data_IF_398639811247
#
_entry.id   IF_398639811247
#
_cell.length_a   1.000
_cell.length_b   1.000
_cell.length_c   1.000
_cell.angle_alpha   90.00
_cell.angle_beta   90.00
_cell.angle_gamma   90.00
#
_symmetry.space_group_name_H-M   'P 1'
#
loop_
_entity.id
_entity.type
_entity.pdbx_description
1 polymer ?
#
# COMPACT_ATOMS: atom_id res chain seq x y z
N UNK A 1 5.88 -8.44 -5.12
CA UNK A 1 3.98 -8.08 -5.44
C UNK A 1 4.53 -6.89 -4.16
N UNK A 2 4.82 -6.02 -3.94
CA UNK A 2 5.11 -4.90 -3.14
C UNK A 2 4.54 -3.48 -3.53
N UNK A 3 3.67 -3.48 -4.30
CA UNK A 3 3.28 -2.08 -5.34
C UNK A 3 1.97 -1.41 -4.99
N UNK A 4 1.26 -2.00 -3.94
CA UNK A 4 0.54 -1.86 -3.21
C UNK A 4 -0.45 -1.73 -2.22
N UNK A 5 -0.88 -0.77 -1.84
CA UNK A 5 -1.33 -0.37 -0.03
C UNK A 5 -3.11 -0.67 -0.39
N UNK A 6 -3.56 -2.14 0.20
CA UNK A 6 -4.64 -2.44 0.51
C UNK A 6 -5.83 -1.70 1.55
N UNK A 7 -6.49 -1.53 1.46
CA UNK A 7 -7.30 -1.49 2.91
C UNK A 7 -8.82 -2.88 2.94
N UNK A 8 -9.40 -2.67 3.89
CA UNK A 8 -10.30 -3.60 3.97
C UNK A 8 -11.14 -3.19 5.33
N UNK A 9 -12.32 -3.53 5.04
CA UNK A 9 -13.08 -3.27 6.44
C UNK A 9 -14.52 -3.60 6.19
N UNK A 10 -14.84 -4.36 7.24
CA UNK A 10 -16.43 -4.81 7.55
C UNK A 10 -17.51 -3.94 8.04
N UNK A 11 -18.42 -3.69 7.94
CA UNK A 11 -19.26 -2.55 8.80
C UNK A 11 -20.47 -3.25 8.92
N UNK A 12 -21.45 -2.62 9.04
CA UNK A 12 -22.97 -2.89 8.83
C UNK A 12 -23.57 -2.12 7.88
N UNK A 13 -24.55 -2.36 7.28
CA UNK A 13 -24.87 -1.79 5.88
C UNK A 13 -25.84 -0.30 6.21
N UNK A 14 -25.94 -0.31 7.62
CA UNK A 14 -26.70 1.14 7.37
C UNK A 14 -25.85 1.96 8.16
N UNK A 15 -24.64 1.85 7.96
CA UNK A 15 -22.98 2.53 8.26
C UNK A 15 -22.50 2.92 6.90
N UNK A 16 -23.04 2.23 5.86
CA UNK A 16 -22.23 2.36 4.92
C UNK A 16 -21.99 3.66 4.04
N UNK A 17 -22.62 4.75 3.81
CA UNK A 17 -22.35 5.96 3.45
C UNK A 17 -21.59 6.91 4.65
N UNK A 18 -22.08 6.82 6.05
CA UNK A 18 -21.10 7.50 6.56
C UNK A 18 -19.80 7.10 6.97
N UNK A 19 -19.69 5.79 6.65
CA UNK A 19 -17.90 5.08 6.87
C UNK A 19 -16.93 5.54 5.63
N UNK A 20 -18.09 4.94 4.13
CA UNK A 20 -17.16 5.65 2.95
C UNK A 20 -16.82 6.90 3.25
N UNK A 21 -17.51 7.90 3.42
CA UNK A 21 -17.56 9.63 3.83
C UNK A 21 -16.33 9.62 4.58
N UNK A 22 -16.19 8.84 5.93
CA UNK A 22 -14.99 9.01 6.72
C UNK A 22 -13.82 8.63 6.24
N UNK A 23 -13.80 7.27 5.31
CA UNK A 23 -12.53 6.58 4.83
C UNK A 23 -12.10 7.57 3.55
N UNK A 24 -12.80 8.01 2.82
CA UNK A 24 -12.42 9.19 1.92
C UNK A 24 -11.24 10.22 2.31
N UNK A 25 -11.74 10.89 3.19
CA UNK A 25 -10.57 11.87 4.07
C UNK A 25 -9.69 11.68 4.30
N UNK A 26 -9.35 9.72 4.43
CA UNK A 26 -7.78 9.63 4.16
C UNK A 26 -7.05 9.98 3.03
N UNK A 27 -7.56 10.08 1.81
CA UNK A 27 -7.11 10.65 0.47
C UNK A 27 -7.42 11.91 -0.34
N UNK A 28 -8.58 12.29 -0.04
CA UNK A 28 -9.11 13.88 0.09
C UNK A 28 -7.97 14.88 0.89
N UNK A 29 -7.98 14.67 1.97
CA UNK A 29 -7.29 15.65 3.25
C UNK A 29 -7.01 15.28 4.46
N UNK A 30 -5.81 13.97 4.65
CA UNK A 30 -5.31 13.81 5.50
C UNK A 30 -5.16 14.30 6.83
N UNK A 31 -5.23 14.04 7.57
CA UNK A 31 -5.01 15.17 9.01
C UNK A 31 -3.21 14.66 9.20
N UNK A 32 -2.22 14.81 8.28
CA UNK A 32 -0.99 14.83 8.75
C UNK A 32 -0.43 16.13 9.59
N UNK A 33 -0.92 15.61 10.91
CA UNK A 33 -0.35 16.35 12.13
C UNK A 33 1.25 16.01 12.12
N UNK A 34 1.70 16.86 11.93
CA UNK A 34 3.32 16.26 12.39
C UNK A 34 3.45 16.14 14.37
N UNK A 35 3.19 16.29 15.06
CA UNK A 35 3.07 15.20 16.67
C UNK A 35 2.36 13.94 16.82
N UNK A 36 1.31 14.16 15.66
CA UNK A 36 0.47 12.67 15.02
C UNK A 36 2.10 11.83 14.67
N UNK A 37 2.38 12.12 13.57
CA UNK A 37 3.48 11.21 13.01
C UNK A 37 4.73 10.91 13.74
N UNK A 38 5.10 12.21 14.66
CA UNK A 38 6.26 11.50 15.84
C UNK A 38 5.60 10.39 16.65
N UNK A 39 4.59 10.78 17.04
CA UNK A 39 3.80 9.77 17.86
C UNK A 39 3.60 8.41 17.70
N UNK A 40 3.27 8.22 16.20
CA UNK A 40 3.64 6.83 15.83
C UNK A 40 4.68 6.61 14.99
N UNK A 41 5.76 7.03 15.27
CA UNK A 41 7.06 6.93 14.86
C UNK A 41 8.16 5.97 15.96
N UNK A 42 7.88 6.00 17.21
CA UNK A 42 7.93 5.30 18.02
C UNK A 42 8.26 3.68 17.87
N UNK A 43 8.22 3.61 16.48
CA UNK A 43 7.94 1.75 16.10
C UNK A 43 9.01 2.27 14.99
N UNK A 44 9.17 2.77 14.22
CA UNK A 44 10.25 3.46 13.49
C UNK A 44 11.81 4.21 13.77
N UNK A 45 12.60 3.25 13.35
CA UNK A 45 13.97 3.99 13.96
C UNK A 45 14.50 4.98 14.27
N UNK A 46 14.92 5.50 14.99
CA UNK A 46 15.45 6.73 15.87
C UNK A 46 16.21 8.05 14.97
N UNK A 47 16.62 7.69 13.88
CA UNK A 47 17.68 8.35 13.63
C UNK A 47 16.99 8.83 11.97
N UNK A 48 15.96 9.10 11.47
CA UNK A 48 15.21 9.93 10.44
C UNK A 48 14.46 11.50 11.02
N UNK A 49 15.35 12.24 10.41
CA UNK A 49 14.60 13.67 11.06
C UNK A 49 12.79 13.62 10.88
N UNK A 50 12.12 14.35 11.85
CA UNK A 50 11.16 14.65 11.82
C UNK A 50 10.38 15.51 10.39
N UNK A 51 11.01 16.34 10.19
CA UNK A 51 10.54 17.54 9.15
C UNK A 51 10.74 17.03 7.64
N UNK A 52 11.94 15.64 7.59
CA UNK A 52 12.40 15.26 6.11
C UNK A 52 11.14 14.24 6.09
N UNK A 53 10.90 13.50 7.30
CA UNK A 53 10.01 12.36 7.40
C UNK A 53 8.46 13.26 6.97
N UNK A 54 8.19 14.21 6.94
CA UNK A 54 6.99 15.28 6.86
C UNK A 54 6.60 15.71 5.41
N UNK A 55 7.94 15.77 5.19
CA UNK A 55 7.81 16.66 3.65
C UNK A 55 7.81 15.03 2.93
N UNK A 56 8.61 13.95 2.38
CA UNK A 56 8.35 12.94 1.91
C UNK A 56 7.39 12.71 1.86
N UNK A 57 6.69 12.23 3.39
CA UNK A 57 5.47 11.48 3.34
C UNK A 57 4.14 12.38 2.04
N UNK A 58 4.20 13.55 2.33
CA UNK A 58 3.47 14.75 1.76
C UNK A 58 4.15 14.37 0.28
N UNK A 59 4.74 14.31 0.09
CA UNK A 59 5.68 14.25 -1.50
C UNK A 59 4.81 12.82 -2.27
N UNK A 60 5.11 11.64 -0.99
CA UNK A 60 4.45 10.37 -1.15
C UNK A 60 2.76 10.26 -2.03
N UNK A 61 1.98 11.09 -1.03
CA UNK A 61 1.03 10.66 -0.70
C UNK A 61 0.73 11.38 -1.86
N UNK A 62 0.88 12.83 -2.63
CA UNK A 62 0.58 13.68 -4.18
C UNK A 62 1.15 12.99 -4.99
N UNK A 63 2.07 11.93 -5.21
CA UNK A 63 2.39 11.18 -6.10
C UNK A 63 1.50 10.08 -6.54
N UNK A 64 1.26 9.35 -5.53
CA UNK A 64 0.39 8.31 -5.29
C UNK A 64 -0.70 7.78 -5.36
N UNK A 65 -1.47 8.47 -4.01
CA UNK A 65 -2.87 8.50 -3.87
C UNK A 65 -3.66 9.62 -5.15
N UNK A 66 -3.53 9.07 -6.29
CA UNK A 66 -4.01 9.59 -7.11
C UNK A 66 -5.42 8.93 -7.75
N UNK A 67 -6.63 9.43 -8.02
CA UNK A 67 -8.06 8.29 -8.46
C UNK A 67 -7.79 7.61 -9.54
N UNK A 68 -6.83 7.72 -10.42
CA UNK A 68 -6.73 7.15 -11.84
C UNK A 68 -5.61 5.63 -11.52
N UNK A 69 -5.59 5.87 -10.26
CA UNK A 69 -4.73 4.04 -9.64
C UNK A 69 -5.62 3.56 -8.44
N UNK A 70 -6.28 3.56 -7.94
CA UNK A 70 -7.42 3.67 -7.13
C UNK A 70 -7.97 2.30 -8.03
N UNK A 71 -8.88 1.08 -6.55
CA UNK A 71 -9.78 0.51 -7.20
C UNK A 71 -10.63 0.84 -5.72
N UNK A 72 -11.99 0.33 -6.26
CA UNK A 72 -12.91 0.27 -4.95
C UNK A 72 -13.60 -0.84 -5.31
N UNK A 73 -13.82 -1.78 -4.57
CA UNK A 73 -14.61 -2.66 -4.52
C UNK A 73 -15.71 -2.81 -3.39
N UNK A 74 -17.19 -2.71 -3.28
CA UNK A 74 -18.30 -2.91 -2.07
C UNK A 74 -18.76 -3.66 -2.54
N UNK A 75 -18.95 -4.47 -1.35
CA UNK A 75 -20.35 -5.43 -1.41
C UNK A 75 -20.94 -5.45 -0.14
N UNK A 76 -22.10 -5.62 -1.05
CA UNK A 76 -23.70 -5.34 0.18
C UNK A 76 -25.40 -5.38 -0.33
N UNK A 77 -26.13 -5.22 0.42
CA UNK A 77 -27.41 -5.99 0.16
C UNK A 77 -28.29 -4.61 -0.44
N UNK A 78 -27.87 -3.59 -1.38
CA UNK A 78 -28.41 -2.11 -1.69
C UNK A 78 -28.23 -2.22 -2.94
N UNK A 79 -29.25 -1.69 -3.83
CA UNK A 79 -29.50 -1.42 -5.26
C UNK A 79 -28.39 -1.07 -5.60
N UNK A 80 -27.58 -1.48 -7.20
CA UNK A 80 -26.55 -0.83 -7.86
C UNK A 80 -26.79 0.63 -7.90
N UNK A 81 -27.81 1.44 -8.09
CA UNK A 81 -27.87 2.73 -8.41
C UNK A 81 -27.57 3.52 -6.86
N UNK A 82 -28.11 2.46 -5.71
CA UNK A 82 -27.76 3.55 -4.57
C UNK A 82 -26.19 3.37 -4.51
N UNK A 83 -25.70 2.02 -4.93
CA UNK A 83 -23.96 2.13 -4.49
C UNK A 83 -23.52 2.94 -5.29
N UNK A 84 -23.93 3.15 -6.74
CA UNK A 84 -23.34 4.17 -7.22
C UNK A 84 -23.30 5.61 -6.46
N UNK A 85 -24.74 5.99 -6.54
CA UNK A 85 -24.65 7.31 -5.76
C UNK A 85 -23.86 7.60 -4.48
N UNK A 86 -23.64 6.61 -3.34
CA UNK A 86 -22.94 6.88 -2.35
C UNK A 86 -21.39 6.73 -3.39
N UNK A 87 -20.80 6.19 -4.46
CA UNK A 87 -19.16 5.95 -4.49
C UNK A 87 -19.53 7.57 -5.27
N UNK A 88 -20.15 8.02 -6.19
CA UNK A 88 -19.78 9.10 -6.56
C UNK A 88 -19.91 10.20 -5.57
N UNK A 89 -20.59 10.16 -4.97
CA UNK A 89 -20.65 11.17 -3.80
C UNK A 89 -19.40 11.17 -2.67
N UNK A 90 -19.15 10.42 -2.50
CA UNK A 90 -17.97 10.14 -1.58
C UNK A 90 -16.40 10.41 -1.87
N UNK A 91 -16.42 9.71 -3.35
CA UNK A 91 -15.42 9.37 -3.96
C UNK A 91 -15.08 10.49 -5.25
N UNK A 92 -16.20 11.11 -5.51
CA UNK A 92 -16.02 12.26 -6.58
C UNK A 92 -14.67 13.40 -6.36
N UNK A 93 -14.58 13.41 -5.01
CA UNK A 93 -13.43 14.68 -4.92
C UNK A 93 -11.81 14.00 -4.40
N UNK A 94 -11.87 12.79 -5.44
CA UNK A 94 -10.47 12.50 -5.53
C UNK A 94 -9.73 12.91 -6.74
N UNK A 95 -8.70 13.82 -7.01
CA UNK A 95 -7.93 14.28 -7.64
C UNK A 95 -7.45 13.15 -8.24
N UNK A 96 -7.11 13.16 -9.34
CA UNK A 96 -5.78 12.59 -10.47
C UNK A 96 -4.90 13.20 -11.03
N UNK A 97 -3.79 12.84 -10.62
CA UNK A 97 -2.75 13.73 -11.30
C UNK A 97 -1.76 12.82 -12.60
N UNK A 98 -2.80 11.72 -12.82
CA UNK A 98 -2.28 11.37 -14.54
C UNK A 98 -1.27 10.72 -14.73
N UNK A 99 0.04 10.84 -13.55
CA UNK A 99 1.47 10.88 -13.90
C UNK A 99 1.44 9.21 -14.51
N UNK A 100 3.02 8.88 -14.49
CA UNK A 100 3.27 7.50 -15.24
C UNK A 100 3.75 6.70 -14.06
N UNK A 101 2.99 5.12 -13.77
CA UNK A 101 4.02 4.68 -12.90
C UNK A 101 5.29 4.68 -12.63
N UNK A 102 5.84 4.10 -11.15
CA UNK A 102 7.46 4.35 -11.03
C UNK A 102 8.30 3.14 -12.25
N UNK A 103 9.23 3.42 -12.65
CA UNK A 103 9.46 2.30 -13.63
C UNK A 103 10.66 1.65 -12.68
N UNK A 104 10.74 0.75 -12.59
CA UNK A 104 11.43 -0.28 -12.00
C UNK A 104 11.81 -0.93 -12.86
N UNK A 105 11.81 -0.58 -14.05
CA UNK A 105 12.30 -1.74 -15.03
C UNK A 105 14.25 -2.06 -14.72
N UNK A 106 15.00 -1.23 -14.19
CA UNK A 106 16.06 -1.39 -13.97
C UNK A 106 15.95 -2.51 -12.40
N UNK A 107 14.86 -2.91 -12.33
CA UNK A 107 15.08 -4.17 -10.67
C UNK A 107 14.13 -5.65 -11.86
N UNK A 108 13.68 -5.35 -12.99
CA UNK A 108 13.16 -6.42 -13.15
C UNK A 108 14.10 -7.32 -14.23
N UNK A 109 14.93 -7.15 -14.04
CA UNK A 109 16.35 -7.96 -14.99
C UNK A 109 16.79 -9.03 -14.00
N UNK A 110 16.47 -9.57 -12.66
CA UNK A 110 16.99 -10.94 -11.85
C UNK A 110 18.43 -9.72 -11.08
N UNK A 111 18.14 -8.31 -11.31
CA UNK A 111 19.62 -7.89 -10.55
C UNK A 111 19.67 -7.16 -9.23
N UNK A 112 18.38 -7.62 -8.77
CA UNK A 112 17.94 -7.14 -7.26
C UNK A 112 19.34 -7.06 -6.58
N UNK A 113 20.15 -7.98 -7.39
CA UNK A 113 21.21 -8.61 -6.28
C UNK A 113 22.48 -8.75 -6.47
N UNK A 114 23.97 -8.07 -6.50
CA UNK A 114 24.94 -8.38 -7.28
C UNK A 114 25.67 -9.77 -7.05
N UNK A 115 25.13 -10.34 -8.11
CA UNK A 115 24.95 -11.89 -8.21
C UNK A 115 26.61 -12.34 -7.97
N UNK A 116 27.75 -11.38 -8.07
CA UNK A 116 29.40 -11.94 -7.83
C UNK A 116 29.26 -12.00 -6.20
N UNK A 117 29.06 -10.38 -5.94
CA UNK A 117 28.88 -10.20 -4.14
C UNK A 117 27.96 -11.26 -3.36
N UNK A 118 27.06 -11.80 -3.51
CA UNK A 118 25.90 -12.82 -3.39
C UNK A 118 26.49 -14.29 -3.20
N UNK A 119 27.82 -14.12 -3.90
CA UNK A 119 28.36 -16.04 -3.57
C UNK A 119 29.14 -16.21 -2.22
N UNK A 120 28.08 -15.68 -0.69
CA UNK A 120 28.63 -15.57 0.13
C UNK A 120 27.25 -16.54 1.41
N UNK A 121 27.99 -17.17 2.25
CA UNK A 121 27.02 -18.12 2.96
C UNK A 121 26.89 -16.95 4.53
N UNK A 122 25.75 -16.52 4.36
CA UNK A 122 25.13 -15.73 5.43
C UNK A 122 24.93 -16.94 6.63
N UNK A 123 25.51 -16.83 8.37
CA UNK A 123 24.76 -17.95 9.22
C UNK A 123 24.28 -16.62 9.72
N UNK A 124 22.62 -16.29 10.07
CA UNK A 124 22.17 -15.96 10.55
C UNK A 124 21.99 -17.00 12.21
N UNK A 125 22.30 -15.92 13.21
CA UNK A 125 21.74 -16.30 14.79
C UNK A 125 20.79 -15.95 14.91
N UNK A 126 19.60 -16.89 14.91
CA UNK A 126 18.13 -17.00 15.59
C UNK A 126 18.15 -16.35 16.91
N UNK A 127 17.36 -15.44 16.70
CA UNK A 127 16.62 -14.48 17.95
C UNK A 127 16.31 -15.63 18.78
N UNK A 128 15.19 -17.09 19.02
CA UNK A 128 14.79 -17.88 19.52
C UNK A 128 15.23 -19.22 19.01
N UNK A 129 15.05 -19.84 19.37
CA UNK A 129 15.27 -21.36 19.32
C UNK A 129 14.78 -21.90 18.10
N UNK A 130 14.82 -22.17 17.15
CA UNK A 130 14.46 -22.18 16.17
C UNK A 130 15.42 -22.15 14.77
N UNK A 131 15.80 -23.19 14.83
CA UNK A 131 16.80 -23.59 13.25
C UNK A 131 16.21 -23.41 12.13
N UNK A 132 16.12 -22.51 11.50
CA UNK A 132 15.27 -22.36 10.38
C UNK A 132 17.17 -22.87 8.83
N UNK A 133 16.92 -23.60 8.19
CA UNK A 133 18.16 -23.40 6.90
C UNK A 133 17.19 -22.06 6.26
N UNK A 134 17.67 -21.62 5.78
CA UNK A 134 17.75 -19.60 5.23
C UNK A 134 17.05 -20.49 3.57
N UNK A 135 16.20 -19.73 3.18
CA UNK A 135 15.55 -20.21 2.26
C UNK A 135 16.31 -19.89 0.96
N UNK A 136 17.14 -20.53 -0.44
CA UNK A 136 17.48 -20.56 -1.04
C UNK A 136 16.27 -20.30 -2.07
N UNK A 137 16.21 -18.83 -2.12
CA UNK A 137 15.19 -18.10 -3.23
C UNK A 137 16.00 -18.54 -4.74
N UNK A 138 15.77 -19.42 -5.03
CA UNK A 138 15.65 -19.46 -6.43
C UNK A 138 14.80 -18.47 -7.42
N UNK A 139 15.04 -17.44 -8.06
CA UNK A 139 14.59 -16.81 -8.54
C UNK A 139 14.15 -17.22 -9.99
N UNK A 140 13.01 -18.56 -9.69
CA UNK A 140 12.14 -19.13 -11.10
C UNK A 140 10.85 -18.04 -11.32
N UNK A 141 11.21 -17.49 -12.61
CA UNK A 141 9.81 -17.26 -13.24
C UNK A 141 8.60 -17.87 -12.84
N UNK A 142 7.38 -17.99 -12.60
CA UNK A 142 6.11 -18.46 -12.36
C UNK A 142 4.84 -17.60 -12.92
N UNK A 143 5.28 -16.90 -13.69
CA UNK A 143 3.62 -16.38 -14.76
C UNK A 143 2.24 -17.34 -14.21
N UNK A 144 1.68 -16.99 -13.76
CA UNK A 144 -0.13 -17.89 -13.69
C UNK A 144 -1.08 -17.34 -13.09
N UNK A 145 -1.66 -16.50 -13.83
CA UNK A 145 -3.24 -16.16 -13.54
C UNK A 145 -4.35 -16.80 -14.34
N UNK A 146 -4.98 -17.24 -12.81
CA UNK A 146 -6.54 -17.56 -13.25
C UNK A 146 -7.09 -17.74 -12.16
N UNK A 147 -7.97 -16.74 -11.44
CA UNK A 147 -9.34 -16.69 -10.65
C UNK A 147 -10.44 -16.65 -11.03
N UNK A 148 -10.73 -17.40 -11.39
CA UNK A 148 -12.48 -17.61 -11.67
C UNK A 148 -13.23 -17.77 -10.29
N UNK A 149 -14.13 -16.29 -9.94
CA UNK A 149 -14.83 -16.65 -9.47
C UNK A 149 -16.25 -17.28 -9.71
N UNK A 150 -16.54 -18.72 -9.03
CA UNK A 150 -18.37 -18.80 -9.50
C UNK A 150 -19.02 -18.51 -7.65
#
# INVERSE_FOLDING_TARGET
DCEHTRFYFDIPEKQLEPALDRFVQFFIKPLMKKDAITREREIIQDDVDDDKLYEELHKFRERHYSAHRMMLAIQARLLLDTLEMYVVTCFGGILSNWLPSLNFSKFKGGISFDIVAFKKMYKVKSISAISQVCNLDTCILKKLRILKCI
#
